data_IF_305457840435
#
_entry.id   IF_305457840435
#
_cell.length_a   1.000
_cell.length_b   1.000
_cell.length_c   1.000
_cell.angle_alpha   90.00
_cell.angle_beta   90.00
_cell.angle_gamma   90.00
#
_symmetry.space_group_name_H-M   'P 1'
#
loop_
_entity.id
_entity.type
_entity.pdbx_description
1 polymer ?
#
# COMPACT_ATOMS: atom_id res chain seq x y z
N UNK A 1 1.53 -29.14 1.77
CA UNK A 1 2.22 -27.68 2.49
C UNK A 1 0.77 -27.13 2.79
N UNK A 2 0.68 -26.84 4.20
CA UNK A 2 -0.44 -26.03 4.51
C UNK A 2 -0.26 -24.50 3.57
N UNK A 3 -1.36 -23.83 3.26
CA UNK A 3 -1.50 -22.31 2.66
C UNK A 3 -1.15 -21.42 3.71
N UNK A 4 -0.08 -20.83 3.79
CA UNK A 4 -0.22 -19.49 5.13
C UNK A 4 -1.94 -18.72 4.85
N UNK A 5 -2.32 -18.84 6.06
CA UNK A 5 -3.32 -17.61 6.11
C UNK A 5 -3.11 -16.60 5.52
N UNK A 6 -4.18 -15.63 4.43
CA UNK A 6 -3.73 -14.89 4.09
C UNK A 6 -4.14 -13.69 4.90
N UNK A 7 -3.00 -12.74 5.38
CA UNK A 7 -2.73 -11.34 5.81
C UNK A 7 -3.73 -10.00 5.88
N UNK A 8 -4.69 -9.34 6.76
CA UNK A 8 -4.54 -8.40 5.97
C UNK A 8 -4.30 -7.31 7.09
N UNK A 9 -3.90 -6.17 5.76
CA UNK A 9 -3.36 -4.90 6.08
C UNK A 9 -4.41 -3.68 6.22
N UNK A 10 -4.90 -3.33 7.41
CA UNK A 10 -5.55 -2.21 7.50
C UNK A 10 -4.92 -0.88 7.15
N UNK A 11 -5.58 -0.03 6.66
CA UNK A 11 -5.32 1.49 5.89
C UNK A 11 -5.36 2.57 6.84
N UNK A 12 -4.57 2.96 7.18
CA UNK A 12 -5.03 4.45 8.31
C UNK A 12 -4.32 5.69 7.48
N UNK A 13 -5.11 6.06 7.11
CA UNK A 13 -4.85 7.68 6.62
C UNK A 13 -4.78 8.78 7.38
N UNK A 14 -3.54 9.35 7.25
CA UNK A 14 -3.23 10.50 8.53
C UNK A 14 -3.41 11.71 7.72
N UNK A 15 -4.49 11.71 6.81
CA UNK A 15 -4.74 13.15 6.05
C UNK A 15 -5.95 14.40 6.56
N UNK A 16 -5.29 15.75 6.83
CA UNK A 16 -6.66 16.66 7.28
C UNK A 16 -8.08 16.55 7.31
N UNK A 17 -8.75 15.38 6.10
CA UNK A 17 -10.10 15.66 6.71
C UNK A 17 -10.87 14.25 7.16
N UNK A 18 -9.57 13.64 7.63
CA UNK A 18 -10.00 12.54 8.73
C UNK A 18 -9.14 12.67 9.92
N UNK A 19 -8.24 13.36 10.44
CA UNK A 19 -7.81 13.42 11.63
C UNK A 19 -7.48 15.12 12.03
N UNK A 20 -7.67 16.30 11.21
CA UNK A 20 -7.46 17.56 11.34
C UNK A 20 -8.26 17.98 12.80
N UNK A 21 -7.63 17.44 13.89
CA UNK A 21 -7.79 18.28 15.41
C UNK A 21 -7.02 19.75 15.84
N UNK A 22 -7.61 20.71 16.55
CA UNK A 22 -7.01 21.71 16.58
C UNK A 22 -5.37 21.07 17.74
N UNK A 23 -6.09 19.94 18.28
CA UNK A 23 -3.86 19.76 18.81
C UNK A 23 -3.72 18.14 18.56
N UNK A 24 -2.85 18.00 18.58
CA UNK A 24 -1.78 16.74 18.90
C UNK A 24 -2.49 15.45 19.22
N UNK A 25 -2.74 15.55 20.52
CA UNK A 25 -3.50 14.51 21.17
C UNK A 25 -4.66 14.18 20.94
N UNK A 26 -5.59 15.19 20.23
CA UNK A 26 -7.19 14.48 19.56
C UNK A 26 -6.41 13.32 18.22
N UNK A 27 -5.40 14.20 17.53
CA UNK A 27 -5.02 13.25 16.46
C UNK A 27 -4.60 11.52 16.85
N UNK A 28 -3.39 11.70 17.65
CA UNK A 28 -3.50 10.71 18.35
C UNK A 28 -4.58 9.61 19.00
N UNK A 29 -5.56 10.65 19.53
CA UNK A 29 -6.55 9.51 19.85
C UNK A 29 -7.40 9.13 18.71
N UNK A 30 -7.65 10.09 17.37
CA UNK A 30 -8.24 8.96 16.29
C UNK A 30 -7.18 7.93 15.59
N UNK A 31 -6.50 7.94 15.58
CA UNK A 31 -5.50 7.18 15.30
C UNK A 31 -5.46 5.91 16.16
N UNK A 32 -5.09 6.03 17.44
CA UNK A 32 -5.49 4.98 18.64
C UNK A 32 -7.04 4.39 18.44
N UNK A 33 -8.13 5.42 18.20
CA UNK A 33 -9.24 4.35 17.81
C UNK A 33 -9.59 3.80 16.58
N UNK A 34 -8.76 4.43 15.66
CA UNK A 34 -9.05 3.70 14.17
C UNK A 34 -7.56 2.33 14.26
N UNK A 35 -6.90 2.31 14.66
CA UNK A 35 -6.14 1.05 14.81
C UNK A 35 -6.63 0.11 15.69
N UNK A 36 -7.20 0.42 16.85
CA UNK A 36 -7.84 -0.51 18.01
C UNK A 36 -9.08 -1.30 16.68
N UNK A 37 -9.88 -0.64 16.21
CA UNK A 37 -10.81 -1.18 15.24
C UNK A 37 -10.81 -1.99 14.56
N UNK A 38 -9.34 -1.88 13.56
CA UNK A 38 -8.62 -2.26 12.57
C UNK A 38 -7.97 -3.77 12.96
N UNK A 39 -7.46 -3.70 14.61
CA UNK A 39 -7.15 -5.15 15.18
C UNK A 39 -8.12 -5.72 15.34
N UNK A 40 -8.56 -5.53 15.83
CA UNK A 40 -10.47 -6.19 16.39
C UNK A 40 -10.92 -6.36 15.20
N UNK A 41 -11.33 -5.85 14.24
CA UNK A 41 -11.58 -6.80 13.11
C UNK A 41 -10.54 -7.42 12.42
N UNK A 42 -9.40 -8.21 12.98
CA UNK A 42 -8.70 -9.08 12.48
C UNK A 42 -7.99 -8.35 11.73
N UNK A 43 -6.97 -7.20 11.42
CA UNK A 43 -5.54 -6.69 10.99
C UNK A 43 -4.53 -6.91 11.54
N UNK A 44 -3.62 -7.27 10.97
CA UNK A 44 -2.48 -7.59 11.61
C UNK A 44 -1.11 -7.21 11.30
N UNK A 45 -1.42 -6.26 10.04
CA UNK A 45 -0.71 -5.21 9.75
C UNK A 45 -1.21 -3.79 9.59
N UNK A 46 -0.56 -2.82 10.08
CA UNK A 46 -1.12 -0.98 10.05
C UNK A 46 -0.72 -0.24 9.20
N UNK A 47 -1.33 0.13 8.47
CA UNK A 47 -0.90 0.85 7.06
C UNK A 47 -0.53 2.44 7.43
N UNK A 48 -0.11 3.18 7.29
CA UNK A 48 0.07 4.41 7.81
C UNK A 48 0.49 5.23 6.63
N UNK A 49 -0.66 6.22 5.95
CA UNK A 49 -0.37 7.30 5.33
C UNK A 49 -0.44 8.23 5.46
N UNK A 50 0.34 9.38 4.98
CA UNK A 50 -0.06 10.70 5.35
C UNK A 50 0.04 11.58 3.92
N UNK A 51 0.25 10.80 2.80
CA UNK A 51 0.42 11.65 1.60
C UNK A 51 -0.41 11.09 1.10
N UNK A 52 -1.93 11.22 0.70
CA UNK A 52 -2.88 10.92 -0.12
C UNK A 52 -2.61 10.77 -1.49
N UNK A 53 -2.59 9.63 -1.81
CA UNK A 53 -2.55 9.11 -3.28
C UNK A 53 -3.73 9.11 -3.97
N UNK A 54 -4.83 9.60 -3.60
CA UNK A 54 -5.91 9.33 -4.28
C UNK A 54 -6.38 10.27 -5.35
N UNK A 55 -6.93 10.31 -6.95
CA UNK A 55 -7.28 10.92 -7.52
C UNK A 55 -7.39 12.56 -7.17
N UNK A 56 -7.01 13.80 -7.87
CA UNK A 56 -6.99 14.96 -7.48
C UNK A 56 -6.25 15.53 -6.18
N UNK A 57 -5.43 14.37 -5.41
CA UNK A 57 -4.58 14.52 -4.25
C UNK A 57 -3.33 15.45 -4.65
N UNK A 58 -3.29 16.52 -3.66
CA UNK A 58 -1.84 16.99 -4.04
C UNK A 58 -1.09 16.79 -3.19
N UNK A 59 -0.10 17.21 -3.93
CA UNK A 59 1.96 16.41 -2.96
C UNK A 59 1.66 17.18 -1.67
N UNK A 60 2.21 16.37 -0.82
CA UNK A 60 1.87 17.67 0.37
C UNK A 60 3.94 17.20 0.71
N UNK A 61 4.60 18.64 1.66
CA UNK A 61 5.71 19.05 2.03
C UNK A 61 6.19 17.36 2.47
N UNK A 62 7.64 17.18 2.52
CA UNK A 62 8.08 15.93 2.87
C UNK A 62 7.73 16.73 5.01
N UNK A 63 8.06 17.77 5.20
CA UNK A 63 8.05 18.31 6.74
C UNK A 63 6.57 17.96 7.36
N UNK A 64 5.57 18.38 6.54
CA UNK A 64 4.29 18.00 6.86
C UNK A 64 3.47 16.52 6.88
N UNK A 65 3.98 15.50 5.51
CA UNK A 65 4.35 14.34 5.82
C UNK A 65 4.62 13.41 7.37
N UNK A 66 6.27 14.18 7.42
CA UNK A 66 6.75 13.62 8.77
C UNK A 66 6.20 14.50 10.44
N UNK A 67 5.26 15.73 9.97
CA UNK A 67 4.46 16.01 11.43
C UNK A 67 2.98 15.32 11.34
N UNK A 68 2.79 14.63 10.25
CA UNK A 68 1.77 14.05 10.63
C UNK A 68 1.28 12.33 11.00
N UNK A 69 2.76 11.88 10.31
CA UNK A 69 2.90 10.65 10.68
C UNK A 69 4.25 10.10 12.13
N UNK A 70 4.70 11.08 12.69
CA UNK A 70 5.78 10.90 13.88
C UNK A 70 4.94 10.59 15.01
N UNK A 71 4.01 11.69 15.51
CA UNK A 71 2.89 11.39 16.65
C UNK A 71 2.18 9.81 16.57
N UNK A 72 1.73 9.22 15.47
CA UNK A 72 1.54 7.93 15.45
C UNK A 72 2.40 6.79 15.01
N UNK A 73 3.35 7.33 14.70
CA UNK A 73 4.00 5.93 14.42
C UNK A 73 5.17 6.13 16.24
N UNK A 74 4.99 7.10 16.94
CA UNK A 74 5.49 7.03 18.40
C UNK A 74 4.59 6.08 19.13
N UNK A 75 3.22 6.25 18.84
CA UNK A 75 2.51 5.80 19.50
C UNK A 75 1.94 4.35 19.48
N UNK A 76 2.22 4.23 17.85
CA UNK A 76 1.93 2.72 17.73
C UNK A 76 3.38 1.96 18.30
N UNK A 77 4.18 2.22 18.07
CA UNK A 77 5.27 1.90 18.96
C UNK A 77 5.27 1.81 20.10
N UNK A 78 4.59 2.57 21.11
CA UNK A 78 4.68 2.54 22.31
C UNK A 78 3.32 1.41 22.30
N UNK A 79 1.87 1.41 22.42
CA UNK A 79 0.87 0.63 22.41
C UNK A 79 0.67 -0.70 21.66
N UNK A 80 1.00 -0.78 20.36
CA UNK A 80 1.17 -1.97 19.88
C UNK A 80 2.25 -2.71 19.58
N UNK A 81 3.12 -3.36 19.92
CA UNK A 81 4.81 -3.31 20.21
C UNK A 81 4.82 -4.60 19.35
N UNK A 82 3.74 -5.44 19.12
CA UNK A 82 3.48 -6.64 18.38
C UNK A 82 2.70 -6.67 17.15
N UNK A 83 2.24 -5.73 16.86
CA UNK A 83 1.72 -5.52 15.41
C UNK A 83 2.99 -4.79 14.47
N UNK A 84 2.38 -5.36 13.52
CA UNK A 84 3.53 -5.23 11.84
C UNK A 84 2.80 -3.98 11.57
N UNK A 85 4.44 -2.56 11.71
CA UNK A 85 3.87 -1.24 10.80
C UNK A 85 4.41 -1.62 9.61
N UNK A 86 3.59 -0.73 8.79
CA UNK A 86 3.33 -0.48 7.36
C UNK A 86 3.67 1.48 7.36
N UNK A 87 4.73 1.54 5.94
CA UNK A 87 4.42 3.32 6.17
C UNK A 87 4.14 3.62 4.57
N UNK A 88 3.11 4.10 4.28
CA UNK A 88 3.01 4.64 2.94
C UNK A 88 3.55 5.67 2.03
N UNK A 89 4.44 6.14 2.36
CA UNK A 89 5.65 6.80 1.51
C UNK A 89 6.39 6.51 0.08
N UNK A 90 6.75 7.48 -0.80
CA UNK A 90 7.39 7.21 -1.51
C UNK A 90 9.11 8.20 -1.50
N UNK A 91 8.94 8.53 -0.45
CA UNK A 91 9.87 9.30 0.18
C UNK A 91 11.05 8.65 1.32
N UNK A 92 12.07 8.59 0.55
CA UNK A 92 13.51 7.75 1.79
C UNK A 92 13.54 8.49 2.82
N UNK A 93 13.87 10.17 2.67
CA UNK A 93 13.48 11.00 4.14
C UNK A 93 12.90 10.45 4.97
N UNK A 94 11.35 10.13 4.36
CA UNK A 94 10.26 9.36 5.43
C UNK A 94 10.95 7.92 6.09
N UNK A 95 11.04 7.17 5.91
CA UNK A 95 12.19 6.28 5.65
C UNK A 95 13.45 6.66 6.99
N UNK A 96 14.40 7.25 6.33
CA UNK A 96 14.97 7.65 7.36
C UNK A 96 14.20 7.85 8.73
N UNK A 97 13.77 8.97 9.05
CA UNK A 97 13.23 9.72 10.08
C UNK A 97 12.26 8.50 10.66
N UNK A 98 11.15 7.47 10.10
CA UNK A 98 10.58 6.45 10.43
C UNK A 98 11.88 5.48 11.62
N UNK A 99 12.42 5.30 10.37
CA UNK A 99 13.45 4.44 11.55
C UNK A 99 14.59 4.46 12.86
N UNK A 100 14.53 5.93 12.73
CA UNK A 100 15.04 6.63 14.00
C UNK A 100 14.22 6.75 15.18
N UNK A 101 12.83 7.29 14.85
CA UNK A 101 11.90 6.77 15.58
C UNK A 101 11.24 5.54 16.37
N UNK A 102 11.22 4.80 15.40
CA UNK A 102 10.34 3.34 15.64
C UNK A 102 11.55 2.05 15.40
N UNK A 103 12.29 2.10 14.55
CA UNK A 103 12.92 0.84 14.27
C UNK A 103 12.84 0.18 12.67
N UNK A 104 12.60 -0.93 12.80
CA UNK A 104 11.87 -1.91 11.49
C UNK A 104 10.39 -1.74 11.58
N UNK A 105 10.36 -1.48 10.10
CA UNK A 105 8.66 -1.05 9.55
C UNK A 105 8.74 -1.99 7.90
N UNK A 106 7.46 -1.96 7.65
CA UNK A 106 7.92 -1.77 6.06
C UNK A 106 7.49 -0.82 5.34
N UNK A 107 8.20 -0.67 4.25
CA UNK A 107 7.74 0.15 3.49
C UNK A 107 6.80 0.28 1.86
N UNK A 108 6.02 0.85 2.34
CA UNK A 108 4.97 0.97 1.10
C UNK A 108 4.95 1.67 0.27
N UNK A 109 5.42 1.83 -1.08
CA UNK A 109 6.11 2.81 -1.99
C UNK A 109 5.06 2.49 -3.11
N UNK A 110 4.12 3.44 -3.69
CA UNK A 110 3.30 3.51 -4.54
C UNK A 110 4.36 3.48 -5.75
N UNK A 111 5.55 4.44 -5.59
CA UNK A 111 6.36 4.23 -7.09
C UNK A 111 7.48 3.28 -6.98
N UNK A 112 7.86 2.35 -6.54
CA UNK A 112 8.65 1.22 -6.38
C UNK A 112 9.83 2.22 -6.88
N UNK A 113 10.39 2.99 -5.95
CA UNK A 113 11.49 3.73 -5.70
C UNK A 113 12.15 4.37 -7.27
N UNK A 114 11.18 4.61 -7.76
CA UNK A 114 11.34 5.43 -9.37
C UNK A 114 11.02 6.88 -9.16
N UNK A 115 10.05 8.12 -8.31
CA UNK A 115 10.32 9.17 -7.58
C UNK A 115 11.15 9.70 -6.86
N UNK A 116 11.82 8.45 -6.31
CA UNK A 116 13.21 8.73 -5.41
C UNK A 116 13.93 8.20 -5.36
N UNK A 117 15.50 8.46 -6.26
CA UNK A 117 16.51 7.12 -6.42
C UNK A 117 17.72 6.71 -5.22
N UNK A 118 17.19 7.21 -3.74
CA UNK A 118 17.76 6.79 -2.66
C UNK A 118 16.72 5.99 -2.32
N UNK A 119 15.33 6.31 -2.43
CA UNK A 119 14.40 5.17 -1.57
C UNK A 119 14.89 3.70 -1.45
N UNK A 120 14.99 2.85 -2.98
CA UNK A 120 15.68 1.50 -2.76
C UNK A 120 17.21 1.46 -2.31
N UNK A 121 18.20 2.50 -2.15
CA UNK A 121 19.46 2.47 -1.44
C UNK A 121 19.07 2.37 0.20
N UNK A 122 17.97 3.31 0.11
CA UNK A 122 18.03 3.59 2.03
C UNK A 122 17.31 2.18 2.61
N UNK A 123 16.41 1.59 1.91
CA UNK A 123 15.54 0.64 1.94
C UNK A 123 16.66 -0.91 2.30
N UNK A 124 17.24 -0.88 1.52
CA UNK A 124 18.14 -2.11 1.11
C UNK A 124 19.55 -2.00 2.44
N UNK A 125 19.90 -1.04 2.69
CA UNK A 125 20.80 -0.49 3.24
C UNK A 125 20.43 -0.99 5.40
N UNK A 126 19.08 -0.68 5.50
CA UNK A 126 18.02 -0.48 6.48
C UNK A 126 17.89 -2.07 6.64
N UNK A 127 17.51 -2.92 5.87
CA UNK A 127 16.81 -4.10 5.53
C UNK A 127 15.75 -4.33 5.47
N UNK A 128 14.86 -3.42 5.38
CA UNK A 128 13.45 -3.30 6.22
C UNK A 128 12.74 -4.57 4.81
N UNK A 129 11.62 -4.92 4.71
CA UNK A 129 10.96 -5.16 3.94
C UNK A 129 10.47 -3.85 3.02
N UNK A 130 9.99 -4.13 1.61
CA UNK A 130 9.67 -3.58 0.93
C UNK A 130 8.47 -3.87 -0.16
N UNK A 131 7.15 -3.55 -0.11
CA UNK A 131 5.87 -3.42 -0.76
C UNK A 131 6.42 -2.15 -2.38
N UNK A 132 6.55 -3.18 -3.20
CA UNK A 132 6.76 -2.54 -4.31
C UNK A 132 5.64 -2.59 -5.60
N UNK A 133 5.17 -1.39 -6.11
CA UNK A 133 4.07 -1.68 -6.56
C UNK A 133 4.10 -0.79 -8.39
N UNK A 134 3.47 -1.68 -8.94
CA UNK A 134 3.25 -1.61 -10.56
C UNK A 134 2.69 0.18 -10.64
N UNK A 135 2.74 0.81 -11.57
CA UNK A 135 2.24 2.25 -11.89
C UNK A 135 3.29 2.68 -13.08
N UNK A 136 2.19 3.46 -13.95
CA UNK A 136 2.82 4.23 -15.00
C UNK A 136 2.43 5.52 -14.50
N UNK A 137 3.49 6.64 -14.70
CA UNK A 137 3.32 8.13 -14.55
C UNK A 137 4.06 8.05 -13.59
N UNK A 138 3.87 9.72 -13.34
CA UNK A 138 4.13 10.64 -11.93
C UNK A 138 2.90 10.23 -11.40
N UNK A 139 2.95 11.24 -9.54
CA UNK A 139 2.23 11.50 -8.81
C UNK A 139 0.91 12.31 -9.38
N UNK A 140 1.31 12.60 -10.26
CA UNK A 140 -0.33 13.75 -10.95
C UNK A 140 -0.77 12.80 -11.87
N UNK A 141 -0.16 12.07 -12.81
CA UNK A 141 -0.63 11.19 -13.76
C UNK A 141 -0.42 9.62 -13.65
N UNK A 142 -0.61 9.20 -12.48
CA UNK A 142 -0.91 7.84 -12.16
C UNK A 142 -2.13 7.24 -12.34
N UNK A 143 -2.79 8.15 -11.91
CA UNK A 143 -4.61 7.38 -12.12
C UNK A 143 -4.57 7.56 -13.64
N UNK A 144 -4.33 8.22 -14.95
CA UNK A 144 -4.87 8.27 -15.99
C UNK A 144 -4.56 7.15 -16.76
N UNK A 145 -5.65 6.83 -17.27
CA UNK A 145 -5.54 4.92 -18.07
C UNK A 145 -4.05 4.93 -19.02
N UNK A 146 -3.23 4.08 -18.98
CA UNK A 146 -2.40 4.10 -20.01
C UNK A 146 -2.44 2.70 -20.73
N UNK A 147 -2.71 2.83 -22.27
CA UNK A 147 -2.78 1.62 -22.82
C UNK A 147 -1.89 0.61 -23.19
N UNK A 148 -2.67 -0.43 -22.90
CA UNK A 148 -1.42 -1.47 -22.84
C UNK A 148 -1.67 -2.66 -23.70
N UNK A 149 -0.70 -3.74 -24.76
CA UNK A 149 -1.13 -4.78 -24.94
C UNK A 149 -1.86 -5.76 -24.33
N UNK A 150 -0.75 -6.28 -23.84
CA UNK A 150 -1.31 -6.98 -22.41
C UNK A 150 -0.78 -6.61 -20.60
N UNK A 151 -1.85 -6.41 -20.21
CA UNK A 151 -1.56 -5.78 -19.03
C UNK A 151 -0.68 -6.50 -18.30
N UNK A 152 -1.26 -7.92 -17.84
CA UNK A 152 -0.94 -8.91 -16.89
C UNK A 152 0.80 -9.12 -17.64
N UNK A 153 1.12 -9.27 -18.78
CA UNK A 153 2.80 -9.52 -19.69
C UNK A 153 3.33 -7.91 -18.73
N UNK A 154 2.81 -6.96 -18.97
CA UNK A 154 3.82 -5.76 -18.87
C UNK A 154 3.72 -5.33 -17.39
N UNK A 155 3.14 -6.23 -16.74
CA UNK A 155 2.45 -5.89 -14.93
C UNK A 155 4.14 -7.28 -14.35
N UNK A 156 4.28 -7.86 -15.38
CA UNK A 156 5.11 -9.06 -15.17
C UNK A 156 6.21 -8.94 -15.22
N UNK A 157 6.65 -8.18 -16.39
CA UNK A 157 7.69 -7.09 -17.03
C UNK A 157 8.48 -6.30 -16.35
N UNK A 158 7.76 -5.57 -16.05
CA UNK A 158 8.06 -4.29 -14.62
C UNK A 158 8.40 -4.68 -13.30
N UNK A 159 7.85 -6.30 -12.39
CA UNK A 159 8.21 -6.50 -11.91
C UNK A 159 10.03 -7.69 -12.15
N UNK A 160 10.20 -7.76 -13.11
CA UNK A 160 11.50 -8.30 -13.53
C UNK A 160 12.44 -7.07 -13.51
N UNK A 161 11.94 -6.43 -13.93
CA UNK A 161 13.10 -5.30 -14.26
C UNK A 161 13.25 -4.48 -12.46
N UNK A 162 11.66 -4.70 -11.90
CA UNK A 162 12.04 -4.17 -10.22
C UNK A 162 12.92 -4.93 -9.73
N UNK A 163 12.54 -6.59 -9.68
CA UNK A 163 14.06 -7.35 -9.00
C UNK A 163 15.16 -7.28 -9.30
N UNK A 164 15.76 -6.68 -10.40
CA UNK A 164 16.76 -6.17 -11.12
C UNK A 164 17.30 -4.94 -9.77
N UNK A 165 16.55 -3.97 -10.02
CA UNK A 165 16.94 -2.91 -9.38
C UNK A 165 16.93 -3.48 -7.95
N UNK A 166 15.95 -3.76 -7.13
CA UNK A 166 15.95 -4.18 -5.85
C UNK A 166 17.23 -5.13 -5.37
N UNK A 167 17.96 -5.66 -6.32
CA UNK A 167 18.87 -6.50 -6.04
C UNK A 167 19.91 -5.80 -6.28
N UNK A 168 19.84 -4.89 -7.03
CA UNK A 168 21.22 -3.94 -6.90
C UNK A 168 21.37 -3.34 -5.47
N UNK A 169 20.32 -2.77 -5.23
CA UNK A 169 20.19 -1.81 -3.94
C UNK A 169 20.18 -2.92 -2.84
N UNK A 170 20.28 -3.96 -2.37
CA UNK A 170 20.32 -4.66 -1.58
C UNK A 170 18.90 -4.45 -0.82
N UNK A 171 17.53 -4.96 -1.35
CA UNK A 171 16.68 -5.15 -1.33
C UNK A 171 16.17 -6.86 -1.84
N UNK A 172 16.13 -7.28 -0.44
CA UNK A 172 16.19 -8.76 -0.54
C UNK A 172 15.06 -9.20 -0.34
N UNK A 173 14.00 -8.56 0.33
CA UNK A 173 12.43 -9.09 1.22
C UNK A 173 11.43 -7.95 0.67
N UNK A 174 10.97 -8.81 -0.34
CA UNK A 174 9.98 -7.60 -0.57
C UNK A 174 8.61 -8.14 -1.33
N UNK A 175 7.58 -7.39 -1.45
CA UNK A 175 6.46 -7.87 -1.60
C UNK A 175 6.05 -7.18 -2.94
N UNK A 176 4.99 -7.78 -3.58
CA UNK A 176 4.44 -7.73 -5.02
C UNK A 176 3.09 -6.95 -5.07
N UNK A 177 3.07 -5.67 -5.76
CA UNK A 177 1.65 -5.32 -5.98
C UNK A 177 1.16 -4.84 -6.86
N UNK A 178 0.32 -5.16 -7.58
CA UNK A 178 -0.10 -5.26 -9.26
C UNK A 178 -0.45 -4.05 -9.44
N UNK A 179 -0.74 -2.60 -8.38
CA UNK A 179 -1.39 -1.74 -8.90
C UNK A 179 -2.51 -1.41 -9.16
N UNK A 180 -3.81 -2.42 -8.54
CA UNK A 180 -4.89 -1.70 -8.48
C UNK A 180 -5.53 -0.49 -8.74
N UNK A 181 -6.43 0.21 -9.76
CA UNK A 181 -6.64 1.33 -9.79
C UNK A 181 -5.74 2.29 -10.08
N UNK A 182 -4.61 1.75 -10.54
CA UNK A 182 -3.57 3.03 -10.82
C UNK A 182 -3.09 2.75 -12.46
N UNK A 183 -2.61 3.84 -13.14
CA UNK A 183 -2.75 3.83 -14.81
C UNK A 183 -3.37 2.55 -15.92
N UNK A 184 -4.37 2.36 -14.99
CA UNK A 184 -5.37 0.88 -16.04
C UNK A 184 -6.84 0.88 -16.16
N UNK A 185 -7.13 0.59 -16.87
CA UNK A 185 -8.91 1.05 -17.42
C UNK A 185 -9.17 -0.07 -16.48
N UNK A 186 -10.71 -0.01 -16.34
CA UNK A 186 -11.64 -1.22 -15.01
C UNK A 186 -11.36 -2.77 -16.16
N UNK A 187 -11.26 -2.69 -17.42
CA UNK A 187 -11.14 -3.75 -18.15
C UNK A 187 -9.44 -4.16 -17.89
N UNK A 188 -8.42 -3.22 -17.69
CA UNK A 188 -7.35 -4.12 -17.64
C UNK A 188 -7.32 -4.46 -15.93
N UNK A 189 -7.75 -3.63 -15.27
CA UNK A 189 -8.15 -4.15 -13.83
C UNK A 189 -8.58 -5.66 -13.45
N UNK A 190 -10.10 -5.70 -14.32
CA UNK A 190 -10.55 -6.80 -14.14
C UNK A 190 -9.85 -8.10 -14.88
N UNK A 191 -9.04 -8.08 -16.30
CA UNK A 191 -8.03 -9.02 -16.40
C UNK A 191 -7.14 -9.46 -15.50
N UNK A 192 -6.26 -7.94 -14.68
CA UNK A 192 -5.08 -8.35 -13.57
C UNK A 192 -5.91 -9.05 -12.81
N UNK A 193 -6.78 -8.83 -12.65
CA UNK A 193 -7.64 -9.62 -11.36
C UNK A 193 -7.60 -10.83 -11.71
N UNK A 194 -8.24 -11.29 -12.70
CA UNK A 194 -8.59 -12.39 -13.14
C UNK A 194 -7.36 -13.50 -13.14
N UNK A 195 -6.54 -12.95 -13.68
CA UNK A 195 -5.02 -13.74 -14.03
C UNK A 195 -4.10 -13.14 -12.69
N UNK A 196 -4.36 -12.99 -11.57
CA UNK A 196 -3.31 -12.31 -10.23
C UNK A 196 -2.80 -13.54 -10.28
N UNK A 197 -2.90 -14.84 -9.96
CA UNK A 197 -2.22 -15.89 -9.97
C UNK A 197 -0.94 -16.44 -10.56
N UNK A 198 -0.68 -15.71 -11.78
CA UNK A 198 0.15 -15.81 -12.71
C UNK A 198 1.31 -15.21 -12.16
N UNK A 199 1.20 -14.27 -11.12
CA UNK A 199 2.48 -13.35 -10.30
C UNK A 199 3.13 -14.39 -9.46
N UNK A 200 2.47 -15.62 -9.12
CA UNK A 200 3.01 -16.55 -8.23
C UNK A 200 4.27 -17.05 -8.57
N UNK A 201 4.54 -16.78 -9.78
CA UNK A 201 5.81 -17.20 -10.59
C UNK A 201 7.25 -16.56 -10.04
N UNK A 202 6.28 -15.13 -9.52
CA UNK A 202 7.72 -14.20 -8.82
C UNK A 202 8.42 -15.33 -7.52
N UNK A 203 8.00 -16.32 -7.14
CA UNK A 203 8.01 -16.99 -5.53
C UNK A 203 8.28 -15.35 -4.68
N UNK A 204 7.29 -14.13 -4.58
CA UNK A 204 7.41 -13.46 -3.87
C UNK A 204 5.87 -13.17 -2.82
N UNK A 205 5.51 -12.70 -1.52
CA UNK A 205 4.24 -12.20 -1.31
C UNK A 205 3.37 -11.50 -2.24
N UNK A 206 2.14 -11.66 -2.40
CA UNK A 206 1.39 -11.26 -3.07
C UNK A 206 0.68 -9.87 -2.36
N UNK A 207 0.55 -8.39 -2.86
CA UNK A 207 -0.47 -7.77 -2.21
C UNK A 207 -1.49 -7.50 -2.89
N UNK A 208 -2.32 -7.46 -2.41
CA UNK A 208 -3.92 -6.94 -3.50
C UNK A 208 -4.65 -5.67 -2.31
N UNK A 209 -4.63 -4.76 -2.90
CA UNK A 209 -5.37 -3.48 -2.87
C UNK A 209 -6.71 -3.56 -3.78
N UNK A 210 -7.49 -3.78 -3.21
CA UNK A 210 -9.05 -3.67 -4.12
C UNK A 210 -10.03 -2.92 -3.30
N UNK A 211 -10.02 -2.66 -2.07
CA UNK A 211 -10.89 -1.56 -1.14
C UNK A 211 -11.04 -0.14 -1.70
N UNK A 212 -12.36 -0.66 -2.32
CA UNK A 212 -13.24 1.03 -2.45
C UNK A 212 -12.27 1.64 -4.33
N UNK A 213 -12.00 0.57 -5.27
CA UNK A 213 -11.03 0.69 -6.49
C UNK A 213 -12.75 0.41 -7.33
N UNK A 214 -12.68 1.78 -8.47
CA UNK A 214 -13.38 2.22 -9.14
C UNK A 214 -13.75 1.08 -9.92
N UNK A 215 -12.89 0.15 -10.59
CA UNK A 215 -13.71 -1.10 -11.46
C UNK A 215 -14.28 -2.20 -10.94
N UNK A 216 -14.50 -1.90 -9.50
CA UNK A 216 -15.60 -2.73 -8.76
C UNK A 216 -16.76 -2.19 -8.74
N UNK A 217 -16.75 -1.16 -8.04
CA UNK A 217 -18.25 -0.69 -7.95
C UNK A 217 -19.00 0.09 -8.90
N UNK A 218 -18.01 0.58 -9.88
CA UNK A 218 -18.27 1.20 -11.17
C UNK A 218 -19.38 1.10 -11.74
N UNK A 219 -18.90 -0.32 -12.70
CA UNK A 219 -19.89 -1.43 -13.84
C UNK A 219 -20.80 -1.83 -12.86
N UNK A 220 -20.77 -1.52 -11.78
CA UNK A 220 -22.62 -2.43 -11.04
C UNK A 220 -23.21 -0.88 -10.47
N UNK A 221 -22.96 -0.03 -10.98
CA UNK A 221 -23.67 1.47 -10.81
C UNK A 221 -23.24 1.59 -9.04
N UNK A 222 -22.91 1.14 -8.26
CA UNK A 222 -22.24 1.76 -6.82
C UNK A 222 -21.12 2.93 -6.69
N UNK A 223 -21.53 3.07 -5.41
CA UNK A 223 -20.92 4.27 -5.56
C UNK A 223 -19.63 3.81 -4.29
N UNK A 224 -18.19 4.34 -3.97
CA UNK A 224 -17.51 3.93 -3.09
C UNK A 224 -17.76 3.85 -1.52
N UNK A 225 -18.67 4.18 -1.52
CA UNK A 225 -19.26 3.95 -0.10
C UNK A 225 -20.45 3.07 0.04
N UNK A 226 -21.06 2.55 -0.92
CA UNK A 226 -22.05 1.39 -1.10
C UNK A 226 -21.58 0.14 -1.72
N UNK A 227 -20.26 0.06 -1.95
CA UNK A 227 -19.07 -0.98 -2.27
C UNK A 227 -19.21 -2.36 -1.48
N UNK A 228 -19.23 -2.18 -0.63
CA UNK A 228 -18.53 -2.84 0.98
C UNK A 228 -18.84 -4.15 0.50
N UNK A 229 -20.07 -4.97 -0.01
CA UNK A 229 -20.41 -6.07 -0.08
C UNK A 229 -19.69 -7.01 -1.55
N UNK A 230 -19.66 -6.14 -2.64
CA UNK A 230 -18.78 -6.26 -3.28
C UNK A 230 -17.34 -6.66 -3.06
N UNK A 231 -16.53 -5.23 -2.35
CA UNK A 231 -15.16 -5.27 -2.23
C UNK A 231 -15.03 -6.80 -1.59
N UNK A 232 -15.61 -7.09 -0.40
CA UNK A 232 -15.42 -8.21 0.52
C UNK A 232 -15.22 -10.06 -0.48
N UNK A 233 -16.08 -9.53 -1.06
CA UNK A 233 -16.01 -10.61 -2.09
C UNK A 233 -14.90 -11.03 -3.20
N UNK A 234 -14.99 -9.89 -3.63
CA UNK A 234 -13.46 -9.43 -4.58
C UNK A 234 -11.69 -10.14 -3.35
N UNK A 235 -12.03 -9.45 -2.18
CA UNK A 235 -11.11 -9.81 -1.14
C UNK A 235 -11.05 -11.22 -0.87
N UNK A 236 -12.33 -12.05 -0.98
CA UNK A 236 -12.53 -13.33 -0.77
C UNK A 236 -11.66 -14.40 -2.19
N UNK A 237 -12.27 -13.76 -2.95
CA UNK A 237 -11.45 -14.38 -4.31
C UNK A 237 -10.35 -13.94 -4.37
N UNK A 238 -10.16 -12.95 -3.79
CA UNK A 238 -7.63 -12.81 -4.44
C UNK A 238 -7.31 -13.52 -3.55
N UNK A 239 -7.91 -13.64 -1.47
CA UNK A 239 -7.06 -14.45 -1.39
C UNK A 239 -7.56 -16.29 -1.48
N UNK A 240 -8.32 -16.63 -2.07
CA UNK A 240 -8.08 -17.79 -2.73
C UNK A 240 -7.50 -18.09 -4.22
N UNK A 241 -7.60 -16.94 -4.97
CA UNK A 241 -6.45 -16.43 -6.12
C UNK A 241 -4.91 -16.65 -5.54
N UNK A 242 -5.01 -16.65 -4.46
CA UNK A 242 -3.49 -16.73 -3.82
C UNK A 242 -3.03 -15.40 -3.49
N UNK A 243 -3.30 -14.33 -3.37
CA UNK A 243 -3.08 -13.13 -2.07
C UNK A 243 -2.79 -13.47 -0.72
N UNK A 244 -1.41 -13.25 -0.65
CA UNK A 244 -0.55 -13.14 0.34
C UNK A 244 -1.16 -11.94 1.09
N UNK A 245 -1.28 -10.80 1.50
CA UNK A 245 -1.95 -9.87 1.93
C UNK A 245 -3.12 -9.14 1.36
N UNK A 246 -4.42 -8.99 1.79
CA UNK A 246 -5.45 -7.75 1.68
C UNK A 246 -5.21 -6.52 2.39
N UNK A 247 -5.02 -5.63 1.32
CA UNK A 247 -4.73 -4.19 1.76
C UNK A 247 -6.44 -4.02 1.58
N UNK A 248 -6.66 -2.98 2.82
CA UNK A 248 -8.67 -2.60 2.91
C UNK A 248 -8.52 -1.62 4.13
N UNK A 249 -9.79 -1.02 3.94
CA UNK A 249 -10.34 -0.49 4.79
C UNK A 249 -11.08 -0.71 5.85
N UNK A 250 -11.43 -1.99 5.73
CA UNK A 250 -12.72 -2.81 6.60
C UNK A 250 -13.45 -2.02 7.49
#
# INVERSE_FOLDING_TARGET
>A
MERAQTKIMGIINLNEDSFYAPSRAKEVDAFCRRADALLEAGAEILDLGACSSRPGSQEVPTEEEWARLEPALEEAARRYPGVTISIDTYRSSIVLMAYQAIGRFWVNDISSGEWDEAMLPVTGRLGLRYIAMHHQGTFSTMHQPYTYDDVVEAVKQYFRDFAVRAKEAGVTDWVLDPGFGFSKSNEDNQLLFDRMDEFKSFRRPLLVGVSRKRFIWQPRGLTPDTCSDVVREYEARAAALGADIIRTHL
#
